data_IF_510399878930
#
_entry.id   IF_510399878930
#
_cell.length_a   1.000
_cell.length_b   1.000
_cell.length_c   1.000
_cell.angle_alpha   90.00
_cell.angle_beta   90.00
_cell.angle_gamma   90.00
#
_symmetry.space_group_name_H-M   'P 1'
#
loop_
_entity.id
_entity.type
_entity.pdbx_description
1 polymer ?
#
# COMPACT_ATOMS: atom_id res chain seq x y z
N UNK A 1 43.92 -18.27 9.74
CA UNK A 1 43.89 -17.32 8.84
C UNK A 1 42.61 -17.34 8.06
N UNK A 2 42.76 -18.48 7.10
CA UNK A 2 41.30 -18.67 5.72
C UNK A 2 39.68 -18.62 6.31
N UNK A 3 39.61 -18.95 7.49
CA UNK A 3 38.21 -18.90 8.52
C UNK A 3 37.42 -17.32 8.85
N UNK A 4 38.41 -16.61 9.50
CA UNK A 4 38.40 -15.93 9.89
C UNK A 4 38.33 -14.32 9.24
N UNK A 5 38.93 -14.58 7.24
CA UNK A 5 38.95 -13.89 6.17
C UNK A 5 37.41 -14.08 5.68
N UNK A 6 36.87 -15.13 5.56
CA UNK A 6 35.78 -15.78 5.14
C UNK A 6 34.72 -15.56 5.86
N UNK A 7 34.83 -15.26 7.43
CA UNK A 7 33.68 -14.80 7.97
C UNK A 7 33.26 -13.17 7.72
N UNK A 8 34.50 -12.72 8.12
CA UNK A 8 34.93 -10.95 7.79
C UNK A 8 34.54 -10.66 6.36
N UNK A 9 34.26 -11.69 5.22
CA UNK A 9 33.81 -11.45 3.73
C UNK A 9 31.84 -11.72 4.10
N UNK A 10 32.11 -12.62 4.62
CA UNK A 10 30.35 -13.38 4.35
C UNK A 10 29.47 -12.54 5.12
N UNK A 11 30.09 -11.75 6.44
CA UNK A 11 29.14 -10.94 7.68
C UNK A 11 29.00 -9.61 6.30
N UNK A 12 30.32 -9.17 5.50
CA UNK A 12 29.70 -7.78 4.93
C UNK A 12 28.91 -8.04 3.81
N UNK A 13 29.03 -9.17 3.20
CA UNK A 13 28.03 -9.84 2.23
C UNK A 13 27.04 -9.48 2.21
N UNK A 14 26.39 -10.30 3.86
CA UNK A 14 25.13 -10.21 3.93
C UNK A 14 24.70 -9.11 4.87
N UNK A 15 25.35 -8.13 5.55
CA UNK A 15 25.04 -7.03 5.55
C UNK A 15 24.50 -6.03 4.36
N UNK A 16 25.29 -5.95 3.26
CA UNK A 16 25.41 -5.25 1.86
C UNK A 16 23.65 -6.00 1.47
N UNK A 17 23.34 -7.12 1.29
CA UNK A 17 22.38 -7.54 1.14
C UNK A 17 20.95 -7.28 1.98
N UNK A 18 21.12 -7.31 3.20
CA UNK A 18 20.23 -6.79 4.31
C UNK A 18 19.78 -5.07 4.16
N UNK A 19 20.91 -4.32 3.47
CA UNK A 19 20.34 -2.97 3.47
C UNK A 19 19.86 -2.57 1.98
N UNK A 20 20.46 -3.45 1.17
CA UNK A 20 19.55 -3.52 -0.75
C UNK A 20 18.30 -3.88 -0.38
N UNK A 21 17.85 -5.40 0.40
CA UNK A 21 16.67 -5.62 0.64
C UNK A 21 15.80 -4.15 1.23
N UNK A 22 16.39 -3.70 2.51
CA UNK A 22 15.61 -2.35 2.90
C UNK A 22 15.01 -1.70 2.36
N UNK A 23 16.43 -0.85 1.54
CA UNK A 23 15.75 0.06 0.86
C UNK A 23 15.06 0.31 -0.55
N UNK A 24 14.92 -1.30 -1.14
CA UNK A 24 13.68 -2.23 -1.89
C UNK A 24 12.46 -2.06 -1.30
N UNK A 25 12.16 -2.29 0.00
CA UNK A 25 10.75 -2.40 0.73
C UNK A 25 10.57 -1.01 0.91
N UNK A 26 11.64 -0.33 1.44
CA UNK A 26 11.09 1.28 1.80
C UNK A 26 10.85 1.96 0.58
N UNK A 27 11.37 2.22 -0.45
CA UNK A 27 10.87 2.35 -1.62
C UNK A 27 9.78 1.87 -1.93
N UNK A 28 9.37 1.00 -2.13
CA UNK A 28 8.03 0.00 -2.40
C UNK A 28 7.05 0.85 -1.62
N UNK A 29 7.03 1.40 -0.98
CA UNK A 29 6.39 1.42 0.78
C UNK A 29 6.26 2.97 0.53
N UNK A 30 7.08 3.51 -0.37
CA UNK A 30 7.00 5.28 -0.24
C UNK A 30 6.04 5.38 -1.66
N UNK A 31 6.71 4.70 -2.30
CA UNK A 31 6.47 4.61 -4.08
C UNK A 31 4.12 4.96 -3.59
N UNK A 32 4.25 3.27 -2.77
CA UNK A 32 2.81 3.42 -2.63
C UNK A 32 2.19 5.03 -2.02
N UNK A 33 2.39 5.05 -1.10
CA UNK A 33 1.95 6.53 -0.46
C UNK A 33 2.06 7.27 -1.48
N UNK A 34 2.76 7.36 -2.07
CA UNK A 34 2.97 8.58 -3.42
C UNK A 34 2.18 8.38 -4.44
N UNK A 35 1.53 7.23 -4.56
CA UNK A 35 0.71 6.51 -5.93
C UNK A 35 -0.10 7.89 -6.87
N UNK A 36 -1.24 8.37 -5.03
CA UNK A 36 -1.87 9.01 -6.05
C UNK A 36 -1.26 10.73 -6.63
N UNK A 37 -0.33 10.68 -6.87
CA UNK A 37 0.21 11.94 -7.15
C UNK A 37 1.17 11.63 -8.17
N UNK A 38 1.49 10.04 -8.55
CA UNK A 38 2.48 9.70 -9.99
C UNK A 38 1.19 9.46 -11.29
N UNK A 39 1.71 9.72 -12.22
CA UNK A 39 1.57 9.66 -13.78
C UNK A 39 1.11 8.09 -13.44
N UNK A 40 -0.71 8.02 -14.24
CA UNK A 40 -1.47 6.68 -14.14
C UNK A 40 -2.25 6.69 -13.06
N UNK A 41 -2.31 7.55 -12.25
CA UNK A 41 -3.42 7.31 -10.99
C UNK A 41 -4.73 8.11 -11.39
N UNK A 42 -5.94 7.39 -11.81
CA UNK A 42 -6.95 7.85 -12.74
C UNK A 42 -7.71 8.99 -12.08
N UNK A 43 -7.72 8.69 -10.50
CA UNK A 43 -8.43 9.77 -9.75
C UNK A 43 -8.21 11.29 -8.84
N UNK A 44 -8.68 12.38 -8.40
CA UNK A 44 -8.36 13.27 -8.31
C UNK A 44 -7.46 12.77 -6.66
N UNK A 45 -6.35 13.44 -6.77
CA UNK A 45 -5.24 13.15 -5.21
C UNK A 45 -5.59 13.93 -4.02
N UNK A 46 -6.53 14.64 -4.52
CA UNK A 46 -6.88 15.42 -3.10
C UNK A 46 -8.49 14.43 -2.53
N UNK A 47 -8.76 13.81 -3.09
CA UNK A 47 -10.24 13.18 -3.00
C UNK A 47 -9.68 11.33 -2.54
N UNK A 48 -8.02 10.86 -3.12
CA UNK A 48 -7.80 10.21 -1.97
C UNK A 48 -6.80 9.87 -1.01
N UNK A 49 -7.72 8.88 0.05
CA UNK A 49 -6.84 8.51 1.29
C UNK A 49 -6.17 7.47 1.62
N UNK A 50 -4.94 7.91 1.79
CA UNK A 50 -3.90 6.68 2.34
C UNK A 50 -4.32 5.86 2.99
N UNK A 51 -4.19 5.05 3.24
CA UNK A 51 -4.92 3.60 4.32
C UNK A 51 -3.76 2.76 4.38
N UNK A 52 -3.05 2.00 3.69
CA UNK A 52 -2.43 1.15 3.84
C UNK A 52 -2.78 -0.31 3.52
N UNK A 53 -1.91 -1.20 4.34
CA UNK A 53 -2.57 -3.16 4.50
C UNK A 53 -4.18 -2.84 4.88
N UNK A 54 -4.45 -3.77 4.88
CA UNK A 54 -4.70 -4.31 3.64
C UNK A 54 -4.68 -4.24 2.37
N UNK A 55 -5.22 -2.53 1.77
CA UNK A 55 -5.32 -1.85 0.60
C UNK A 55 -5.22 -0.25 0.80
N UNK A 56 -4.23 -0.07 -0.03
CA UNK A 56 -3.29 1.21 0.01
C UNK A 56 -4.62 2.66 0.23
N UNK A 57 -5.19 2.27 -0.52
CA UNK A 57 -6.35 3.76 -0.90
C UNK A 57 -7.67 3.75 -0.51
N UNK A 58 -8.59 4.91 -0.07
CA UNK A 58 -9.86 4.69 -0.35
C UNK A 58 -10.12 6.05 -1.24
N UNK A 59 -10.23 6.39 -2.36
CA UNK A 59 -10.91 7.16 -2.91
C UNK A 59 -12.56 7.57 -3.02
N UNK A 60 -12.84 9.02 -3.12
CA UNK A 60 -14.07 9.57 -2.79
C UNK A 60 -14.47 10.27 -4.15
N UNK A 61 -14.67 9.60 -4.85
CA UNK A 61 -14.66 10.27 -6.63
C UNK A 61 -15.82 11.43 -6.85
N UNK A 62 -15.63 12.57 -6.84
CA UNK A 62 -16.84 13.62 -7.19
C UNK A 62 -17.11 14.17 -6.00
N UNK A 63 -16.06 14.07 -4.52
CA UNK A 63 -16.74 14.39 -3.62
C UNK A 63 -16.08 15.62 -3.18
N UNK A 64 -15.34 16.58 -3.59
CA UNK A 64 -14.49 17.83 -3.90
C UNK A 64 -15.71 18.72 -4.27
N UNK A 65 -15.99 18.28 -5.63
CA UNK A 65 -17.30 18.92 -6.27
C UNK A 65 -18.86 18.61 -5.94
N UNK A 66 -18.69 18.23 -4.83
CA UNK A 66 -20.56 18.17 -4.04
C UNK A 66 -21.34 16.73 -4.70
N UNK A 67 -20.47 16.10 -5.70
CA UNK A 67 -21.28 15.46 -6.07
C UNK A 67 -20.76 13.91 -5.82
N UNK A 68 -21.15 13.27 -5.01
CA UNK A 68 -20.14 11.94 -4.66
C UNK A 68 -20.54 10.84 -5.67
N UNK A 69 -20.26 10.49 -6.53
CA UNK A 69 -20.20 9.25 -7.75
C UNK A 69 -19.59 7.72 -6.82
N UNK A 70 -18.75 7.70 -6.02
CA UNK A 70 -18.74 6.22 -6.31
C UNK A 70 -17.29 6.40 -5.30
N UNK A 71 -17.12 5.52 -4.16
CA UNK A 71 -16.40 4.91 -3.07
C UNK A 71 -15.38 4.02 -4.01
N UNK A 72 -13.79 4.16 -4.23
CA UNK A 72 -13.30 3.46 -4.65
C UNK A 72 -12.29 2.62 -3.97
N UNK A 73 -11.90 1.60 -3.75
CA UNK A 73 -10.80 0.81 -2.83
C UNK A 73 -9.90 0.85 -4.36
N UNK A 74 -8.11 0.91 -3.91
CA UNK A 74 -7.20 0.85 -4.34
C UNK A 74 -6.12 0.53 -4.26
N UNK A 75 -5.67 -0.93 -4.25
CA UNK A 75 -4.15 -1.23 -4.40
C UNK A 75 -3.16 -0.89 -5.67
N UNK A 76 -2.39 -0.02 -4.70
CA UNK A 76 -1.04 -0.13 -5.75
C UNK A 76 -0.34 -0.87 -6.38
N UNK A 77 0.09 -1.59 -7.29
CA UNK A 77 1.06 -2.56 -7.71
C UNK A 77 2.14 -2.19 -8.85
N UNK A 78 3.57 -2.47 -8.35
CA UNK A 78 4.82 -1.95 -9.06
C UNK A 78 5.28 -2.90 -9.54
N UNK A 79 5.59 -3.12 -10.69
CA UNK A 79 6.31 -4.17 -11.31
C UNK A 79 5.38 -5.32 -11.57
N UNK A 80 5.73 -6.27 -11.21
CA UNK A 80 4.98 -7.93 -11.83
C UNK A 80 4.49 -8.17 -10.37
N UNK A 81 3.99 -7.40 -9.41
CA UNK A 81 3.72 -7.77 -8.21
C UNK A 81 1.99 -7.82 -8.38
N UNK A 82 1.73 -8.97 -8.24
CA UNK A 82 0.22 -9.64 -8.29
C UNK A 82 -0.52 -9.29 -6.38
N UNK A 83 -1.46 -9.20 -6.59
CA UNK A 83 -2.30 -9.30 -4.95
C UNK A 83 -2.05 -10.13 -4.32
N UNK A 84 -2.14 -10.17 -2.80
CA UNK A 84 -1.94 -11.01 -2.09
C UNK A 84 -3.18 -11.60 -1.72
N UNK A 85 -2.69 -12.62 -1.05
CA UNK A 85 -4.52 -13.37 -0.56
C UNK A 85 -5.08 -12.35 0.35
N UNK A 86 -4.62 -11.48 0.92
CA UNK A 86 -5.84 -10.38 2.06
C UNK A 86 -5.99 -9.42 1.22
N UNK A 87 -5.60 -8.63 0.05
CA UNK A 87 -5.78 -7.94 -0.70
C UNK A 87 -7.30 -8.90 -1.99
N UNK A 88 -6.86 -9.84 -2.44
CA UNK A 88 -8.14 -10.43 -2.49
C UNK A 88 -8.96 -10.65 -2.09
N UNK A 89 -9.09 -10.97 -0.65
CA UNK A 89 -9.84 -11.10 0.03
C UNK A 89 -11.02 -9.63 0.06
N UNK A 90 -10.57 -8.65 0.12
CA UNK A 90 -11.06 -7.25 0.40
C UNK A 90 -11.83 -7.48 -1.67
N UNK A 91 -10.89 -6.85 -1.78
CA UNK A 91 -11.15 -7.22 -3.56
C UNK A 91 -12.83 -7.84 -4.06
N UNK A 92 -12.68 -9.50 -3.36
CA UNK A 92 -13.28 -10.17 -3.20
C UNK A 92 -14.70 -9.45 -2.12
N UNK A 93 -14.78 -9.08 -1.34
CA UNK A 93 -15.73 -8.27 -0.53
C UNK A 93 -16.28 -7.35 -1.36
N UNK A 94 -15.68 -6.23 -2.08
CA UNK A 94 -15.87 -5.54 -2.68
C UNK A 94 -16.77 -5.75 -3.55
N UNK A 95 -17.00 -6.69 -4.72
CA UNK A 95 -17.01 -7.43 -6.17
C UNK A 95 -18.53 -7.93 -5.52
N UNK A 96 -18.75 -8.63 -4.36
CA UNK A 96 -19.88 -9.16 -3.75
C UNK A 96 -20.54 -8.06 -2.90
N UNK A 97 -20.22 -7.24 -2.93
CA UNK A 97 -21.20 -6.31 -2.12
C UNK A 97 -21.25 -6.62 -1.16
N UNK A 98 -20.21 -6.84 0.07
CA UNK A 98 -20.25 -6.93 1.17
C UNK A 98 -19.61 -5.77 1.81
N UNK A 99 -20.23 -4.37 1.79
CA UNK A 99 -19.56 -3.39 2.31
C UNK A 99 -20.66 -2.74 3.03
N UNK A 100 -20.45 -2.31 4.07
CA UNK A 100 -21.29 -2.14 4.95
C UNK A 100 -21.14 -0.41 5.75
N UNK A 101 -21.72 0.59 5.93
CA UNK A 101 -21.72 1.54 6.23
C UNK A 101 -22.62 1.90 8.10
N UNK A 102 -21.85 1.91 9.12
CA UNK A 102 -21.96 2.17 10.46
C UNK A 102 -21.43 3.46 10.87
N UNK A 103 -22.50 3.59 11.06
CA UNK A 103 -22.54 5.35 12.48
C UNK A 103 -22.24 4.42 13.75
N UNK A 104 -21.30 4.78 14.25
CA UNK A 104 -20.85 4.47 15.94
C UNK A 104 -20.40 5.94 16.72
N UNK A 105 -20.96 5.90 18.11
CA UNK A 105 -20.48 7.36 18.57
C UNK A 105 -20.04 6.59 20.18
N UNK A 106 -18.80 6.74 20.04
CA UNK A 106 -17.84 6.73 21.44
C UNK A 106 -18.31 7.64 22.21
N UNK A 107 -18.61 7.11 23.85
CA UNK A 107 -19.32 7.80 24.64
C UNK A 107 -18.02 8.98 25.18
N UNK A 108 -18.38 9.59 26.24
CA UNK A 108 -16.96 10.89 26.35
C UNK A 108 -16.05 10.00 27.04
N UNK A 109 -14.64 9.89 27.04
CA UNK A 109 -13.64 9.15 27.64
C UNK A 109 -13.06 9.75 29.15
#
# INVERSE_FOLDING_TARGET
>A
MRFALWLKRYEKEVREEAVKKSRAVLGGKFAEQMAAYLPGFDYDPTEARFIGSPIDFVVFDGLAKGDLKKIVFVEVKTGSSSLSARENAVKNAVKNKRVEWKEMRIGEI
#
